data_IF_309681815595
#
_entry.id   IF_309681815595
#
_cell.length_a   1.000
_cell.length_b   1.000
_cell.length_c   1.000
_cell.angle_alpha   90.00
_cell.angle_beta   90.00
_cell.angle_gamma   90.00
#
_symmetry.space_group_name_H-M   'P 1'
#
loop_
_entity.id
_entity.type
_entity.pdbx_description
1 polymer ?
#
# COMPACT_ATOMS: atom_id res chain seq x y z
N UNK A 1 12.70 -2.41 16.72
CA UNK A 1 11.91 -0.93 16.21
C UNK A 1 12.71 -0.75 14.45
N UNK A 2 10.90 -0.50 14.16
CA UNK A 2 11.14 -0.74 12.75
C UNK A 2 11.67 0.90 12.22
N UNK A 3 12.03 1.23 11.05
CA UNK A 3 12.72 2.85 10.54
C UNK A 3 11.12 3.52 10.60
N UNK A 4 10.79 4.24 11.35
CA UNK A 4 10.06 5.77 10.65
C UNK A 4 10.61 6.61 9.59
N UNK A 5 9.41 5.95 8.56
CA UNK A 5 9.72 6.78 7.39
C UNK A 5 9.14 8.69 7.76
N UNK A 6 9.85 8.88 6.98
CA UNK A 6 8.71 10.48 6.51
C UNK A 6 8.57 10.18 4.89
N UNK A 7 7.64 11.25 4.75
CA UNK A 7 7.34 11.57 2.80
C UNK A 7 8.66 11.69 2.23
N UNK A 8 8.57 10.84 1.65
CA UNK A 8 10.32 10.61 0.21
C UNK A 8 11.20 10.26 0.80
N UNK A 9 11.12 9.50 1.89
CA UNK A 9 11.99 8.66 2.99
C UNK A 9 12.25 7.54 2.44
N UNK A 10 13.64 6.93 2.04
CA UNK A 10 13.63 5.64 1.91
C UNK A 10 14.23 4.47 2.39
N UNK A 11 14.24 3.42 2.46
CA UNK A 11 14.99 2.10 3.55
C UNK A 11 15.22 1.39 2.35
N UNK A 12 16.38 0.51 3.03
CA UNK A 12 16.84 -0.65 2.08
C UNK A 12 16.66 -1.83 3.47
N UNK A 13 15.57 -2.29 1.86
CA UNK A 13 14.74 -3.32 2.86
C UNK A 13 16.19 -4.73 3.26
N UNK A 14 16.84 -4.63 2.18
CA UNK A 14 18.11 -5.49 2.04
C UNK A 14 18.69 -5.39 3.18
N UNK A 15 19.46 -4.21 3.62
CA UNK A 15 20.54 -4.07 4.83
C UNK A 15 19.47 -4.44 6.19
N UNK A 16 18.28 -4.04 6.13
CA UNK A 16 16.93 -4.50 7.66
C UNK A 16 17.34 -5.60 7.66
N UNK A 17 16.98 -6.48 5.91
CA UNK A 17 16.00 -7.73 6.36
C UNK A 17 17.53 -8.46 5.26
N UNK A 18 18.74 -8.84 5.47
CA UNK A 18 19.55 -9.26 4.48
C UNK A 18 18.53 -11.03 4.43
N UNK A 19 18.43 -11.31 2.45
CA UNK A 19 17.84 -12.33 1.94
C UNK A 19 16.34 -12.15 2.44
N UNK A 20 15.40 -11.28 2.18
CA UNK A 20 14.12 -10.71 2.43
C UNK A 20 13.85 -11.20 1.40
N UNK A 21 12.59 -12.56 1.63
CA UNK A 21 11.92 -13.33 0.93
C UNK A 21 10.47 -12.70 0.31
N UNK A 22 9.57 -12.63 1.49
CA UNK A 22 8.85 -11.53 1.43
C UNK A 22 8.29 -10.44 2.40
N UNK A 23 7.49 -9.81 1.98
CA UNK A 23 7.43 -8.39 2.79
C UNK A 23 5.49 -8.52 3.26
N UNK A 24 4.95 -8.18 4.42
CA UNK A 24 3.96 -7.93 4.67
C UNK A 24 3.77 -6.48 4.77
N UNK A 25 2.71 -5.83 4.18
CA UNK A 25 2.62 -4.50 4.25
C UNK A 25 1.03 -4.30 5.23
N UNK A 26 1.23 -3.68 6.17
CA UNK A 26 -0.18 -3.83 7.11
C UNK A 26 -0.34 -2.51 6.95
N UNK A 27 -1.78 -1.78 6.96
CA UNK A 27 -2.40 -0.49 7.25
C UNK A 27 -3.18 -1.27 8.23
N UNK A 28 -3.38 0.22 9.54
CA UNK A 28 -4.44 0.44 10.24
C UNK A 28 -4.89 1.71 10.66
N UNK A 29 -6.08 1.48 10.49
CA UNK A 29 -6.57 2.93 10.81
C UNK A 29 -7.62 2.71 12.20
N UNK A 30 -8.63 3.80 13.26
CA UNK A 30 -9.09 3.74 13.87
C UNK A 30 -10.45 4.13 13.29
N UNK A 31 -11.56 3.50 13.52
CA UNK A 31 -13.07 3.06 13.39
C UNK A 31 -13.56 4.50 13.89
N UNK A 32 -14.30 5.06 12.89
CA UNK A 32 -14.81 6.20 13.12
C UNK A 32 -15.78 6.46 14.43
N UNK A 33 -15.77 7.65 15.25
CA UNK A 33 -15.86 7.77 16.24
C UNK A 33 -17.55 8.59 17.00
N UNK A 34 -17.47 8.82 15.42
CA UNK A 34 -18.50 9.85 15.19
C UNK A 34 -20.15 9.36 14.33
N UNK A 35 -21.01 9.34 14.51
CA UNK A 35 -22.24 8.98 13.97
C UNK A 35 -22.18 9.28 12.00
N UNK A 36 -22.44 8.18 11.47
CA UNK A 36 -21.84 8.19 10.12
C UNK A 36 -21.61 7.08 9.97
N UNK A 37 -21.63 6.84 8.11
CA UNK A 37 -20.47 5.45 7.46
C UNK A 37 -19.20 5.46 7.84
N UNK A 38 -18.88 4.07 8.14
CA UNK A 38 -17.56 3.84 8.42
C UNK A 38 -16.53 4.09 8.02
N UNK A 39 -15.27 4.65 7.97
CA UNK A 39 -14.30 4.51 6.85
C UNK A 39 -13.38 3.06 6.55
N UNK A 40 -14.01 3.29 5.06
CA UNK A 40 -13.19 1.93 4.94
C UNK A 40 -12.33 2.17 3.75
N UNK A 41 -11.02 2.15 4.67
CA UNK A 41 -9.98 2.18 3.80
C UNK A 41 -9.24 0.70 2.90
N UNK A 42 -9.00 0.74 1.29
CA UNK A 42 -8.61 -0.14 0.56
C UNK A 42 -7.18 0.24 0.06
N UNK A 43 -6.44 -0.82 0.96
CA UNK A 43 -5.06 -1.00 0.36
C UNK A 43 -5.20 -1.66 -1.00
N UNK A 44 -4.37 -1.46 -1.77
CA UNK A 44 -3.73 -1.98 -3.26
C UNK A 44 -2.31 -1.87 -3.85
N UNK A 45 -2.16 -3.04 -4.72
CA UNK A 45 -0.63 -3.31 -4.94
C UNK A 45 -0.91 -3.05 -6.55
N UNK A 46 0.14 -2.58 -7.25
CA UNK A 46 0.36 -2.25 -8.79
C UNK A 46 1.52 -2.56 -8.72
N UNK A 47 1.78 -3.62 -9.77
CA UNK A 47 2.79 -4.00 -10.19
C UNK A 47 3.22 -3.41 -11.23
N UNK A 48 4.40 -2.77 -11.44
CA UNK A 48 4.92 -1.92 -12.92
C UNK A 48 6.17 -2.40 -12.97
N UNK A 49 6.24 -2.16 -14.54
CA UNK A 49 7.45 -2.62 -15.03
C UNK A 49 8.92 -1.08 -15.23
N UNK A 50 9.23 -1.21 -15.38
CA UNK A 50 10.73 -0.16 -15.69
C UNK A 50 9.90 1.33 -16.27
N UNK A 51 9.13 0.96 -17.32
CA UNK A 51 8.50 2.05 -18.03
C UNK A 51 7.62 2.70 -17.12
N UNK A 52 7.13 2.08 -15.99
CA UNK A 52 6.18 2.78 -15.01
C UNK A 52 4.65 2.38 -15.54
N UNK A 53 4.48 1.33 -16.18
CA UNK A 53 2.82 0.69 -16.67
C UNK A 53 2.83 -0.85 -15.91
N UNK A 54 1.82 -0.91 -15.25
CA UNK A 54 1.39 -2.42 -14.69
C UNK A 54 1.63 -3.03 -16.21
N UNK A 55 1.81 -4.34 -15.71
CA UNK A 55 2.40 -5.64 -16.76
C UNK A 55 1.02 -6.07 -17.21
N UNK A 56 -0.32 -5.87 -17.03
CA UNK A 56 -1.82 -6.18 -17.36
C UNK A 56 -2.67 -5.38 -16.15
N UNK A 57 -3.57 -5.74 -16.13
CA UNK A 57 -5.10 -5.14 -15.82
C UNK A 57 -5.00 -6.24 -14.48
N UNK A 58 -4.65 -7.83 -14.77
CA UNK A 58 -4.76 -8.67 -13.62
C UNK A 58 -3.37 -8.45 -12.60
N UNK A 59 -2.09 -7.34 -13.08
CA UNK A 59 -1.40 -6.91 -12.20
C UNK A 59 -1.50 -5.66 -11.11
N UNK A 60 -2.68 -5.43 -10.91
CA UNK A 60 -3.31 -4.77 -9.82
C UNK A 60 -4.20 -5.89 -9.14
N UNK A 61 -3.67 -5.66 -7.74
CA UNK A 61 -4.01 -6.44 -6.73
C UNK A 61 -5.12 -5.05 -5.54
N UNK A 62 -6.27 -6.22 -5.55
CA UNK A 62 -7.36 -5.20 -4.57
C UNK A 62 -8.56 -5.69 -4.31
N UNK A 63 -9.09 -5.69 -3.44
CA UNK A 63 -10.34 -5.95 -2.46
C UNK A 63 -10.88 -6.90 -3.68
N UNK A 64 -11.20 -6.71 -4.59
CA UNK A 64 -11.79 -7.65 -6.30
C UNK A 64 -10.80 -8.31 -7.21
N UNK A 65 -9.92 -8.39 -6.94
CA UNK A 65 -9.08 -8.71 -7.22
C UNK A 65 -8.06 -9.20 -6.37
N UNK A 66 -7.99 -10.06 -5.21
CA UNK A 66 -7.20 -10.48 -3.86
C UNK A 66 -5.46 -11.20 -4.29
N UNK A 67 -5.19 -11.42 -5.26
CA UNK A 67 -4.03 -11.92 -5.75
C UNK A 67 -3.41 -11.79 -7.21
N UNK A 68 -2.05 -11.59 -7.37
CA UNK A 68 -1.75 -11.42 -8.83
C UNK A 68 -1.54 -12.74 -9.04
N UNK A 69 -1.94 -12.46 -10.51
CA UNK A 69 -1.77 -13.72 -11.83
C UNK A 69 -0.54 -14.40 -11.24
N UNK A 70 0.80 -13.98 -10.72
CA UNK A 70 1.97 -14.73 -10.43
C UNK A 70 2.47 -15.10 -9.20
N UNK A 71 1.20 -14.59 -8.32
CA UNK A 71 0.90 -15.45 -7.25
C UNK A 71 2.00 -14.71 -6.24
N UNK A 72 2.87 -13.40 -6.87
CA UNK A 72 3.83 -12.41 -5.51
C UNK A 72 3.25 -11.56 -4.86
N UNK A 73 1.77 -11.14 -4.90
CA UNK A 73 1.08 -10.38 -4.07
C UNK A 73 0.21 -11.01 -3.91
N UNK A 74 -0.73 -10.71 -3.04
CA UNK A 74 -1.33 -11.34 -2.16
C UNK A 74 -2.45 -10.63 -0.97
N UNK A 75 -3.50 -10.35 -1.29
CA UNK A 75 -4.31 -9.37 -0.39
C UNK A 75 -5.24 -10.25 0.67
N UNK A 76 -5.16 -10.00 2.14
CA UNK A 76 -5.44 -10.73 3.02
C UNK A 76 -6.81 -10.70 3.40
N UNK A 77 -7.26 -9.77 2.89
CA UNK A 77 -8.61 -9.43 2.90
C UNK A 77 -8.94 -7.95 3.44
N UNK A 78 -10.05 -7.64 2.68
CA UNK A 78 -10.61 -6.18 2.54
C UNK A 78 -11.49 -5.85 4.15
N UNK A 79 -11.19 -5.04 5.08
CA UNK A 79 -11.75 -4.59 6.49
C UNK A 79 -12.76 -3.82 5.99
N UNK A 80 -13.83 -3.75 5.85
CA UNK A 80 -14.49 -2.13 5.14
C UNK A 80 -14.90 -1.48 6.31
N UNK A 81 -14.23 -1.45 7.66
CA UNK A 81 -14.98 -0.70 9.00
C UNK A 81 -13.45 -0.08 9.98
N UNK A 82 -12.51 -0.85 9.92
CA UNK A 82 -11.23 -0.74 10.75
C UNK A 82 -11.35 -1.44 11.96
N UNK A 83 -12.51 -2.54 11.79
CA UNK A 83 -12.79 -2.66 13.51
C UNK A 83 -11.61 -4.08 13.89
N UNK A 84 -10.43 -3.60 14.51
CA UNK A 84 -9.97 -4.21 15.10
C UNK A 84 -8.72 -4.00 15.63
N UNK A 85 -8.30 -4.39 16.39
CA UNK A 85 -6.88 -3.95 16.99
C UNK A 85 -5.52 -4.05 16.12
N UNK A 86 -4.51 -3.38 15.72
CA UNK A 86 -3.36 -3.20 14.66
C UNK A 86 -3.47 -2.82 13.69
N UNK A 87 -3.46 -4.44 12.37
CA UNK A 87 -3.18 -4.06 10.72
C UNK A 87 -4.72 -4.48 10.08
N UNK A 88 -5.24 -3.48 9.92
CA UNK A 88 -7.13 -4.02 9.48
C UNK A 88 -7.11 -4.64 8.11
N UNK A 89 -5.59 -3.76 7.34
CA UNK A 89 -5.62 -4.41 6.07
C UNK A 89 -4.53 -5.16 6.29
N UNK A 90 -3.66 -6.47 5.71
CA UNK A 90 -2.05 -7.17 5.14
C UNK A 90 -2.02 -7.43 3.49
N UNK A 91 -0.95 -6.90 2.86
CA UNK A 91 -0.82 -6.94 1.68
C UNK A 91 0.33 -7.57 1.69
N UNK A 92 0.60 -9.03 1.66
CA UNK A 92 1.68 -9.93 1.24
C UNK A 92 2.14 -10.10 -0.28
N UNK A 93 3.69 -9.58 -0.06
CA UNK A 93 4.52 -9.42 -1.03
C UNK A 93 5.53 -10.26 -0.80
N UNK A 94 5.28 -11.20 -1.93
CA UNK A 94 6.50 -12.44 -2.52
C UNK A 94 7.75 -12.04 -3.57
N UNK A 95 9.12 -11.18 -2.89
CA UNK A 95 9.42 -10.58 -3.77
C UNK A 95 10.71 -11.94 -4.94
N UNK A 96 10.63 -13.12 -4.56
CA UNK A 96 10.70 -14.20 -4.83
C UNK A 96 9.83 -14.57 -6.03
N UNK A 97 9.21 -14.74 -6.34
CA UNK A 97 8.23 -14.96 -7.03
C UNK A 97 7.58 -13.73 -7.99
N UNK A 98 8.01 -12.60 -7.69
CA UNK A 98 8.38 -11.47 -8.55
C UNK A 98 8.82 -11.67 -9.70
N UNK A 99 8.39 -11.47 -10.89
CA UNK A 99 8.72 -11.71 -12.29
C UNK A 99 10.02 -10.54 -12.76
N UNK A 100 11.02 -10.81 -13.34
CA UNK A 100 11.95 -9.87 -13.92
C UNK A 100 11.12 -8.30 -14.65
N UNK A 101 10.26 -8.87 -15.13
CA UNK A 101 9.36 -7.89 -15.57
C UNK A 101 9.19 -6.85 -15.05
N UNK A 102 8.87 -6.98 -13.38
CA UNK A 102 8.16 -6.34 -12.33
C UNK A 102 9.81 -5.38 -11.87
N UNK A 103 9.85 -4.09 -12.35
CA UNK A 103 10.59 -3.48 -11.49
C UNK A 103 10.20 -2.77 -10.33
N UNK A 104 9.40 -2.48 -9.87
CA UNK A 104 8.35 -1.90 -8.94
C UNK A 104 7.11 -2.01 -8.66
N UNK A 105 6.94 -2.09 -7.09
CA UNK A 105 5.30 -2.74 -6.66
C UNK A 105 5.34 -1.28 -5.86
N UNK A 106 3.85 -0.66 -6.41
CA UNK A 106 3.55 0.50 -6.00
C UNK A 106 2.03 0.06 -4.96
N UNK A 107 2.16 0.60 -3.67
CA UNK A 107 0.99 0.58 -2.65
C UNK A 107 0.28 1.88 -2.71
N UNK A 108 -0.66 1.69 -3.77
CA UNK A 108 -2.29 3.26 -3.21
C UNK A 108 -3.02 2.71 -1.97
N UNK A 109 -3.36 3.03 -1.58
CA UNK A 109 -4.35 3.60 -0.54
C UNK A 109 -5.54 4.23 -1.31
N UNK A 110 -6.44 3.90 -1.22
CA UNK A 110 -7.76 5.01 -0.99
C UNK A 110 -9.10 4.81 -0.89
N UNK A 111 -10.28 5.47 -0.07
CA UNK A 111 -10.91 5.77 0.68
C UNK A 111 -12.13 5.14 -0.07
N UNK A 112 -12.77 3.71 0.20
CA UNK A 112 -14.29 3.46 -0.69
C UNK A 112 -15.15 4.35 -0.58
N UNK A 113 -15.68 5.16 -1.80
CA UNK A 113 -16.55 5.89 -1.93
C UNK A 113 -16.45 7.81 -1.14
N UNK A 114 -15.38 7.72 -1.32
CA UNK A 114 -15.25 8.73 -0.17
C UNK A 114 -15.58 10.23 -0.92
N UNK A 115 -16.16 10.61 -2.36
CA UNK A 115 -16.56 11.41 -2.84
C UNK A 115 -18.30 11.53 -2.53
N UNK A 116 -18.72 10.29 -2.79
CA UNK A 116 -19.97 10.57 -1.85
C UNK A 116 -20.24 10.69 -0.49
N UNK A 117 -19.56 9.83 0.08
CA UNK A 117 -19.40 9.98 1.62
C UNK A 117 -18.79 11.30 1.97
N UNK A 118 -17.81 12.12 1.56
CA UNK A 118 -17.41 13.22 1.69
C UNK A 118 -16.33 12.93 2.56
N UNK A 119 -15.74 11.62 2.60
CA UNK A 119 -14.42 11.44 3.82
C UNK A 119 -13.16 11.40 2.69
N UNK A 120 -12.45 11.79 3.47
CA UNK A 120 -11.03 12.25 3.72
C UNK A 120 -10.23 11.74 4.73
N UNK A 121 -9.07 11.18 4.02
CA UNK A 121 -7.72 10.53 5.00
C UNK A 121 -7.77 11.51 6.17
N UNK A 122 -7.97 13.09 6.04
CA UNK A 122 -7.90 13.78 7.24
C UNK A 122 -8.98 13.78 8.45
N UNK A 123 -9.98 13.10 8.39
CA UNK A 123 -10.68 12.39 9.06
C UNK A 123 -10.51 11.07 9.81
N UNK A 124 -9.63 10.44 9.42
CA UNK A 124 -9.34 9.03 9.59
C UNK A 124 -7.92 9.40 11.01
N UNK A 125 -8.53 8.45 11.79
CA UNK A 125 -7.70 8.89 13.19
C UNK A 125 -6.70 7.44 13.01
N UNK A 126 -5.45 8.11 13.69
CA UNK A 126 -3.98 6.66 13.84
C UNK A 126 -3.87 5.58 12.71
N UNK A 127 -4.49 6.91 11.60
CA UNK A 127 -3.94 5.78 10.09
C UNK A 127 -2.72 5.66 9.90
N UNK A 128 -1.90 4.31 9.67
CA UNK A 128 -0.30 3.78 9.75
C UNK A 128 -0.35 3.27 8.50
N UNK A 129 0.63 2.91 8.01
CA UNK A 129 1.04 1.76 7.25
C UNK A 129 2.21 1.36 7.58
N UNK A 130 2.43 0.05 7.70
CA UNK A 130 4.22 -0.57 8.13
C UNK A 130 4.31 -1.85 7.16
N UNK A 131 5.60 -2.03 6.89
CA UNK A 131 6.37 -2.66 6.02
C UNK A 131 7.11 -3.62 7.48
N UNK A 132 6.96 -5.16 6.93
CA UNK A 132 7.14 -5.94 8.12
C UNK A 132 8.08 -7.16 7.28
N UNK A 133 8.89 -7.77 7.63
CA UNK A 133 9.18 -9.21 6.93
C UNK A 133 8.75 -10.08 7.36
N UNK A 134 8.20 -10.83 6.13
CA UNK A 134 7.54 -12.21 6.82
C UNK A 134 8.25 -13.36 7.02
N UNK A 135 9.44 -13.32 7.02
CA UNK A 135 9.85 -14.49 7.76
C UNK A 135 10.64 -14.41 9.08
N UNK A 136 10.88 -13.32 9.88
CA UNK A 136 11.44 -12.70 10.93
C UNK A 136 9.73 -11.91 11.72
N UNK A 137 9.17 -11.03 11.18
CA UNK A 137 8.42 -10.10 11.30
C UNK A 137 8.98 -9.14 12.54
N UNK A 138 9.82 -8.32 11.77
CA UNK A 138 10.81 -7.69 11.53
C UNK A 138 9.78 -6.62 11.04
N UNK A 139 9.72 -5.36 11.42
CA UNK A 139 9.17 -4.27 11.34
C UNK A 139 10.27 -3.30 10.58
N UNK A 140 10.01 -3.25 9.21
CA UNK A 140 11.52 -2.49 8.18
C UNK A 140 10.95 -1.24 8.11
N UNK A 141 9.65 -0.98 8.00
CA UNK A 141 9.13 0.47 7.50
C UNK A 141 8.01 0.77 8.34
N UNK A 142 7.64 2.37 8.74
CA UNK A 142 6.43 2.37 9.25
C UNK A 142 6.20 4.36 8.92
N UNK A 143 5.18 4.50 8.19
CA UNK A 143 5.21 5.51 8.00
C UNK A 143 3.31 5.86 8.43
N UNK A 144 3.38 6.95 9.47
CA UNK A 144 1.50 7.54 10.03
C UNK A 144 1.60 8.53 9.47
N UNK A 145 0.17 8.51 8.55
CA UNK A 145 -0.81 9.77 7.47
C UNK A 145 -1.29 10.92 8.31
N UNK A 146 -1.01 10.90 9.20
CA UNK A 146 -1.79 11.82 10.60
C UNK A 146 -2.14 13.53 9.83
N UNK A 147 -0.93 13.69 9.14
CA UNK A 147 -0.67 15.39 8.87
C UNK A 147 -0.57 15.44 7.67
N UNK A 148 -0.12 14.69 6.64
CA UNK A 148 0.03 14.72 4.97
C UNK A 148 -1.39 14.52 3.97
N UNK A 149 -2.18 14.15 4.43
CA UNK A 149 -3.17 13.96 3.54
C UNK A 149 -4.54 14.32 3.83
N UNK A 150 -4.70 15.24 4.68
CA UNK A 150 -5.62 15.84 5.15
C UNK A 150 -7.16 16.24 4.11
N UNK A 151 -6.91 16.49 2.74
CA UNK A 151 -7.81 16.54 2.23
C UNK A 151 -8.41 15.49 0.66
N UNK A 152 -7.18 14.86 0.60
CA UNK A 152 -7.35 13.25 -0.06
C UNK A 152 -8.04 12.40 0.04
N UNK A 153 -8.81 11.86 -1.37
CA UNK A 153 -9.41 10.28 -1.32
C UNK A 153 -8.58 9.38 -1.49
N UNK A 154 -7.76 9.28 -2.31
CA UNK A 154 -6.41 8.05 -2.61
C UNK A 154 -4.90 8.98 -2.33
N UNK A 155 -4.02 7.69 -1.98
CA UNK A 155 -2.51 8.62 -1.84
C UNK A 155 -2.06 7.52 -2.12
N UNK A 156 -0.71 7.18 -2.78
CA UNK A 156 0.34 6.36 -2.78
C UNK A 156 1.07 6.43 -1.42
N UNK A 157 0.99 5.61 -0.89
CA UNK A 157 1.96 5.40 0.51
C UNK A 157 3.44 5.12 -0.05
N UNK A 158 3.95 4.15 -0.65
CA UNK A 158 5.32 3.57 -0.66
C UNK A 158 5.27 3.29 -2.32
N UNK A 159 6.19 3.05 -2.51
CA UNK A 159 6.91 1.59 -3.86
C UNK A 159 8.17 0.93 -3.37
N UNK A 160 7.95 -0.35 -3.82
CA UNK A 160 9.09 -1.63 -3.65
C UNK A 160 9.74 -1.29 -4.75
N UNK A 161 10.53 -0.76 -4.89
CA UNK A 161 11.49 -0.92 -5.51
C UNK A 161 12.76 -1.58 -6.03
N UNK A 162 12.91 -2.26 -7.22
CA UNK A 162 14.23 -3.14 -7.54
C UNK A 162 15.45 -1.84 -7.25
N UNK A 163 16.88 -2.06 -6.76
CA UNK A 163 17.53 -1.58 -6.72
C UNK A 163 18.58 -2.47 -7.31
N UNK A 164 19.06 -3.29 -8.44
CA UNK A 164 20.39 -4.10 -8.77
C UNK A 164 19.68 -5.66 -8.04
N UNK A 165 20.43 -6.03 -7.28
CA UNK A 165 19.94 -7.46 -6.98
C UNK A 165 19.46 -7.40 -5.47
N UNK A 166 18.85 -6.11 -5.13
CA UNK A 166 18.22 -5.47 -3.56
C UNK A 166 16.87 -4.98 -4.08
N UNK A 167 15.81 -5.05 -2.85
CA UNK A 167 14.59 -4.46 -2.64
C UNK A 167 14.90 -3.35 -1.91
N UNK A 168 14.35 -1.85 -2.21
CA UNK A 168 13.90 -1.13 -1.51
C UNK A 168 12.88 -0.40 -1.23
N UNK A 169 12.58 0.12 -0.37
CA UNK A 169 11.12 0.58 -0.07
C UNK A 169 11.07 2.10 0.19
N UNK A 170 10.22 2.83 -0.80
CA UNK A 170 10.80 4.32 -0.49
C UNK A 170 8.68 4.60 -0.28
N UNK A 171 8.86 5.60 1.04
CA UNK A 171 7.93 6.39 1.17
C UNK A 171 7.69 7.82 0.03
N UNK A 172 6.58 7.70 -1.10
CA UNK A 172 6.12 8.28 -1.69
C UNK A 172 5.45 9.32 -0.81
N UNK A 173 4.27 9.03 -0.44
CA UNK A 173 3.12 9.95 0.21
C UNK A 173 2.38 10.93 -0.25
N UNK A 174 2.51 10.40 -1.59
CA UNK A 174 1.63 11.41 -2.81
C UNK A 174 -0.02 11.08 -2.66
N UNK A 175 -0.43 12.18 -2.72
CA UNK A 175 -1.64 12.32 -3.08
C UNK A 175 -2.48 12.71 -4.14
N UNK A 176 -3.74 11.72 -4.09
CA UNK A 176 -4.50 11.77 -5.43
C UNK A 176 -5.62 11.97 -5.75
N UNK A 177 -6.35 12.80 -5.85
CA UNK A 177 -8.28 13.89 -5.46
C UNK A 177 -8.65 13.10 -6.54
N UNK A 178 -8.14 12.61 -7.67
CA UNK A 178 -8.66 11.36 -8.67
C UNK A 178 -9.30 9.90 -8.39
N UNK A 179 -8.98 9.64 -6.93
CA UNK A 179 -9.13 8.86 -6.36
C UNK A 179 -8.15 7.22 -6.96
N UNK A 180 -8.35 6.04 -6.80
CA UNK A 180 -7.88 4.76 -7.17
C UNK A 180 -8.09 5.00 -8.47
N UNK A 181 -9.13 5.12 -9.33
CA UNK A 181 -8.70 5.14 -10.64
C UNK A 181 -8.03 5.78 -11.76
N UNK A 182 -8.09 7.12 -10.80
CA UNK A 182 -7.03 7.92 -11.44
C UNK A 182 -5.54 7.73 -11.52
N UNK A 183 -5.03 6.62 -9.94
CA UNK A 183 -4.01 6.07 -9.94
C UNK A 183 -3.53 5.10 -11.35
N UNK A 184 -4.85 4.40 -11.03
CA UNK A 184 -4.91 3.08 -12.07
C UNK A 184 -4.47 3.73 -13.57
N UNK A 185 -4.82 4.43 -13.67
CA UNK A 185 -5.12 4.83 -15.35
C UNK A 185 -3.81 5.41 -15.08
N UNK A 186 -3.36 6.82 -14.55
CA UNK A 186 -2.11 6.74 -14.39
C UNK A 186 -1.05 6.05 -14.54
N UNK A 187 -0.98 4.90 -14.02
CA UNK A 187 -0.17 3.38 -13.87
C UNK A 187 -0.30 2.65 -15.55
N UNK A 188 -1.59 2.96 -15.97
CA UNK A 188 -1.55 2.70 -17.57
C UNK A 188 -2.43 1.10 -17.36
N UNK A 189 -3.52 1.15 -16.54
CA UNK A 189 -4.38 -0.07 -16.42
C UNK A 189 -6.11 0.67 -16.93
N UNK A 190 -6.50 -0.03 -17.54
CA UNK A 190 -7.49 0.15 -18.16
C UNK A 190 -8.53 -0.22 -16.97
N UNK A 191 -9.39 0.72 -16.09
CA UNK A 191 -10.35 1.10 -15.35
C UNK A 191 -11.74 1.26 -15.86
#
# INVERSE_FOLDING_TARGET
MGVSLSKGGNVSLSKEAPGLTAVLVGLGWDVRTTTGTDYDLDASALLVNESGKVLSDQHFVFFNNLTSPDGSVEHTGDNLTGEGEGDDEVIKVNLTTVPADVARIVFPVSIHDAENRGHSFGQVRNAFIRVVNQAGGAELARYDLSEDAATETAMVFGELYRNGAEWKFRAVGQGYASGLAGIAADFGVNV
#
